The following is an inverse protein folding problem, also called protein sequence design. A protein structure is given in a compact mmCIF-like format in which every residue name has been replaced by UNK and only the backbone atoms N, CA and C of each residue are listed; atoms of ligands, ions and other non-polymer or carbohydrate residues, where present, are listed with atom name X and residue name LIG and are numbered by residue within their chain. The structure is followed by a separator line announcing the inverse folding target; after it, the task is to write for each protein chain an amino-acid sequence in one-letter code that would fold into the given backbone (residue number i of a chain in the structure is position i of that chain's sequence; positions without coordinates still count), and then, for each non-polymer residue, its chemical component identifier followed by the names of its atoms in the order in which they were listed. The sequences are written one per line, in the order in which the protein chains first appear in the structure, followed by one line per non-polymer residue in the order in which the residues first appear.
data_IF_397200910374
#
_entry.id   IF_397200910374
#
_cell.length_a   1.000
_cell.length_b   1.000
_cell.length_c   1.000
_cell.angle_alpha   90.00
_cell.angle_beta   90.00
_cell.angle_gamma   90.00
#
_symmetry.space_group_name_H-M   'P 1'
#
loop_
_entity.id
_entity.type
_entity.pdbx_description
1 polymer ?
#
# COMPACT_ATOMS: atom_id res chain seq x y z
N UNK A 1 42.18 7.03 8.62
CA UNK A 1 41.24 6.28 9.69
C UNK A 1 39.90 7.09 8.94
N UNK A 2 39.81 6.70 8.18
CA UNK A 2 38.33 7.44 7.37
C UNK A 2 37.73 6.34 6.50
N UNK A 3 38.55 5.09 6.41
CA UNK A 3 38.18 3.82 5.39
C UNK A 3 36.92 3.16 6.29
N UNK A 4 37.23 3.17 7.59
CA UNK A 4 36.36 2.06 8.85
C UNK A 4 35.25 2.84 8.96
N UNK A 5 34.94 3.90 8.91
CA UNK A 5 33.53 4.64 9.36
C UNK A 5 33.05 4.63 8.10
N UNK A 6 33.02 5.06 6.59
CA UNK A 6 31.83 4.79 5.82
C UNK A 6 31.51 2.88 5.37
N UNK A 7 32.82 2.12 5.88
CA UNK A 7 32.41 0.63 6.23
C UNK A 7 30.87 0.55 6.69
N UNK A 8 31.46 0.79 8.01
CA UNK A 8 30.46 0.49 9.19
C UNK A 8 28.58 1.40 8.85
N UNK A 9 28.79 2.58 8.18
CA UNK A 9 27.72 3.47 7.84
C UNK A 9 26.97 2.24 6.71
N UNK A 10 27.92 2.22 5.48
CA UNK A 10 27.57 0.72 4.68
C UNK A 10 26.86 -0.51 5.05
N UNK A 11 27.50 -0.81 5.88
CA UNK A 11 26.77 -2.48 6.41
C UNK A 11 25.91 -1.66 7.85
N UNK A 12 25.49 -0.57 8.13
CA UNK A 12 24.41 -0.47 8.78
C UNK A 12 23.10 -0.38 8.11
N UNK A 13 23.40 0.89 7.20
CA UNK A 13 22.42 1.35 6.39
C UNK A 13 22.02 0.28 5.22
N UNK A 14 22.99 -0.94 4.74
CA UNK A 14 22.84 -2.38 4.57
C UNK A 14 21.30 -3.27 5.38
N UNK A 15 22.10 -3.28 6.20
CA UNK A 15 21.35 -4.18 7.56
C UNK A 15 19.96 -3.38 7.72
N UNK A 16 19.78 -2.10 7.67
CA UNK A 16 18.43 -2.03 7.99
C UNK A 16 17.39 -1.90 6.68
N UNK A 17 18.33 -1.35 5.56
CA UNK A 17 17.83 -1.46 4.20
C UNK A 17 17.25 -3.49 3.28
N UNK A 18 17.96 -3.54 4.54
CA UNK A 18 17.71 -5.38 4.04
C UNK A 18 16.33 -6.08 4.48
N UNK A 19 16.43 -6.17 5.73
CA UNK A 19 15.05 -6.45 7.08
C UNK A 19 13.90 -5.10 6.35
N UNK A 20 14.26 -4.42 5.62
CA UNK A 20 12.55 -3.40 5.03
C UNK A 20 12.24 -4.38 3.91
N UNK A 21 11.65 -5.34 4.22
CA UNK A 21 10.29 -6.34 3.42
C UNK A 21 9.49 -5.04 2.86
N UNK A 22 9.64 -5.11 1.91
CA UNK A 22 8.64 -3.60 1.12
C UNK A 22 7.39 -3.95 1.53
N UNK A 23 6.47 -2.99 2.09
CA UNK A 23 4.65 -3.09 2.21
C UNK A 23 4.44 -3.86 1.79
N UNK A 24 4.55 -4.75 0.46
CA UNK A 24 3.92 -5.08 -0.20
C UNK A 24 4.56 -6.60 -1.13
N UNK A 25 6.00 -6.81 0.00
CA UNK A 25 6.43 -8.13 -0.45
C UNK A 25 6.68 -9.04 1.00
N UNK A 26 5.92 -8.45 1.43
CA UNK A 26 5.88 -9.35 3.24
C UNK A 26 5.17 -11.13 2.97
N UNK A 27 5.57 -11.43 3.61
CA UNK A 27 5.07 -13.12 3.27
C UNK A 27 4.97 -13.72 4.43
N UNK A 28 5.57 -13.30 5.55
CA UNK A 28 4.88 -13.83 7.07
C UNK A 28 4.46 -12.64 7.82
N UNK A 29 3.86 -13.36 8.86
CA UNK A 29 2.73 -13.22 10.13
C UNK A 29 3.79 -11.79 10.59
N UNK A 30 5.19 -12.22 10.74
CA UNK A 30 6.30 -11.40 11.42
C UNK A 30 6.79 -9.68 10.61
N UNK A 31 6.84 -10.32 9.70
CA UNK A 31 6.99 -8.77 8.47
C UNK A 31 5.50 -8.25 8.25
N UNK A 32 4.43 -8.47 8.35
CA UNK A 32 2.87 -8.08 8.51
C UNK A 32 3.26 -7.09 9.74
N UNK A 33 3.46 -7.86 11.03
CA UNK A 33 3.39 -6.95 12.05
C UNK A 33 4.53 -5.77 12.34
N UNK A 34 5.62 -5.78 11.85
CA UNK A 34 6.65 -4.82 11.24
C UNK A 34 6.44 -3.80 10.75
N UNK A 35 4.90 -4.03 9.24
CA UNK A 35 4.54 -3.20 8.24
C UNK A 35 3.99 -2.49 9.18
N UNK A 36 2.92 -3.22 9.94
CA UNK A 36 2.07 -2.30 11.22
C UNK A 36 2.91 -1.63 11.94
N UNK A 37 3.89 -1.62 12.28
CA UNK A 37 4.35 -0.75 12.99
C UNK A 37 5.05 0.38 12.16
N UNK A 38 5.77 0.54 11.36
CA UNK A 38 5.98 1.82 10.44
C UNK A 38 4.82 2.21 10.14
N UNK A 39 3.14 1.78 10.46
CA UNK A 39 2.11 3.18 9.86
C UNK A 39 1.52 3.29 11.34
N UNK A 40 2.00 2.31 12.07
CA UNK A 40 1.26 2.88 13.99
C UNK A 40 2.44 3.85 14.26
N UNK A 41 2.39 4.99 13.55
CA UNK A 41 3.16 6.19 13.98
C UNK A 41 3.08 6.34 15.89
N UNK A 42 1.94 6.50 16.09
CA UNK A 42 1.96 7.11 17.65
C UNK A 42 2.01 5.62 18.46
N UNK A 43 1.87 4.90 17.82
CA UNK A 43 2.17 3.33 18.70
C UNK A 43 1.01 2.90 19.40
N UNK A 44 -0.22 3.06 19.36
CA UNK A 44 -1.52 2.68 20.36
C UNK A 44 -2.01 1.53 20.05
N UNK A 45 -1.22 0.74 18.87
CA UNK A 45 -1.47 -0.48 18.66
C UNK A 45 -3.30 -0.27 17.61
N UNK A 46 -3.06 0.94 16.72
CA UNK A 46 -4.19 1.09 15.83
C UNK A 46 -4.18 1.54 14.56
N UNK A 47 -3.77 1.57 13.55
CA UNK A 47 -3.64 2.04 12.22
C UNK A 47 -4.74 3.01 11.93
N UNK A 48 -5.40 4.60 11.93
CA UNK A 48 -6.49 5.34 12.03
C UNK A 48 -5.96 6.29 10.16
N UNK A 49 -6.98 6.90 9.73
CA UNK A 49 -6.54 7.56 8.74
C UNK A 49 -5.33 8.56 9.15
N UNK A 50 -4.88 9.37 10.28
CA UNK A 50 -4.46 10.13 10.44
C UNK A 50 -2.77 9.48 10.40
N UNK A 51 -3.10 8.07 10.95
CA UNK A 51 -1.49 7.72 10.83
C UNK A 51 -1.14 7.53 9.71
N UNK A 52 -1.69 7.03 8.77
CA UNK A 52 -1.88 6.63 7.32
C UNK A 52 -1.23 7.79 6.61
N UNK A 53 -1.87 9.00 6.67
CA UNK A 53 -1.79 10.31 6.31
C UNK A 53 -0.13 10.46 6.49
N UNK A 54 -0.24 10.93 7.85
CA UNK A 54 1.87 11.03 8.52
C UNK A 54 2.29 9.96 7.60
N UNK A 55 2.11 9.06 7.90
CA UNK A 55 2.88 7.67 7.37
C UNK A 55 3.61 8.01 5.36
N UNK A 56 2.48 8.30 5.10
CA UNK A 56 2.60 9.23 3.16
C UNK A 56 2.91 9.77 3.41
N UNK A 57 3.08 10.64 4.55
CA UNK A 57 4.17 12.38 4.03
C UNK A 57 5.61 12.04 4.87
N UNK A 58 5.80 11.00 5.10
CA UNK A 58 7.23 10.54 5.68
C UNK A 58 8.50 9.83 4.80
N UNK A 59 9.76 9.86 5.01
CA UNK A 59 10.45 9.40 4.31
C UNK A 59 10.21 7.73 4.63
N UNK A 60 9.67 6.92 5.48
CA UNK A 60 9.38 5.84 5.86
C UNK A 60 8.70 5.09 4.65
N UNK A 61 7.69 6.08 3.73
CA UNK A 61 6.51 5.83 2.70
C UNK A 61 7.29 5.15 1.82
N UNK A 62 8.84 5.21 1.60
CA UNK A 62 9.76 5.10 0.44
C UNK A 62 9.61 3.14 0.28
N UNK A 63 9.26 2.35 1.92
CA UNK A 63 9.06 0.94 1.49
C UNK A 63 7.63 0.66 1.19
N UNK A 64 6.84 1.52 0.40
CA UNK A 64 5.93 1.09 -0.69
C UNK A 64 6.42 0.94 -1.81
N UNK A 65 7.04 -0.19 -2.58
CA UNK A 65 7.24 -0.35 -3.34
C UNK A 65 6.13 -0.43 -4.84
N UNK A 66 5.11 -0.23 -4.20
CA UNK A 66 3.68 -0.11 -5.15
C UNK A 66 3.00 1.40 -5.75
N UNK A 67 2.26 1.62 -6.22
CA UNK A 67 1.56 2.85 -6.64
C UNK A 67 1.01 3.04 -4.69
N UNK A 68 1.46 4.62 -4.62
CA UNK A 68 1.60 4.95 -3.45
C UNK A 68 0.12 5.55 -3.34
N UNK A 69 -0.77 6.04 -4.22
CA UNK A 69 -1.94 6.64 -4.11
C UNK A 69 -2.68 5.41 -4.05
N UNK A 70 -2.85 4.28 -4.91
CA UNK A 70 -3.46 3.11 -4.62
C UNK A 70 -3.25 2.46 -3.48
N UNK A 71 -2.28 1.92 -3.00
CA UNK A 71 -1.92 1.94 -1.29
C UNK A 71 -3.03 2.80 -0.11
N UNK A 72 -2.62 4.16 -0.75
CA UNK A 72 -3.47 5.05 0.73
C UNK A 72 -4.72 4.75 0.06
N UNK A 73 -5.21 4.95 -0.59
CA UNK A 73 -6.88 4.57 -0.88
C UNK A 73 -7.33 3.38 -0.20
N UNK A 74 -6.76 1.86 -1.04
CA UNK A 74 -7.17 0.79 -0.30
C UNK A 74 -6.96 1.06 0.97
N UNK A 75 -5.93 1.46 1.89
CA UNK A 75 -5.51 1.67 3.03
C UNK A 75 -6.59 2.37 3.24
N UNK A 76 -7.04 3.36 3.40
CA UNK A 76 -8.25 4.56 3.74
C UNK A 76 -9.35 3.64 3.82
N UNK A 77 -9.56 2.54 2.56
CA UNK A 77 -10.73 2.08 2.63
C UNK A 77 -11.51 1.16 3.62
N UNK A 78 -9.78 -0.15 3.54
CA UNK A 78 -10.01 -1.08 4.86
C UNK A 78 -10.16 -0.57 6.36
N UNK A 79 -9.52 0.90 6.43
CA UNK A 79 -9.54 1.28 8.07
C UNK A 79 -11.12 1.92 8.13
N UNK A 80 -11.71 2.55 7.28
CA UNK A 80 -12.89 3.17 6.91
C UNK A 80 -13.77 1.86 6.85
N UNK A 81 -14.11 0.39 7.02
CA UNK A 81 -14.22 -0.53 7.05
C UNK A 81 -14.19 -1.52 8.54
N UNK A 82 -13.42 -0.95 8.99
CA UNK A 82 -13.72 -1.64 10.38
C UNK A 82 -14.46 -0.47 11.28
N UNK A 83 -15.71 -1.41 11.86
CA UNK A 83 -16.89 -1.13 12.30
C UNK A 83 -16.32 0.30 13.49
N UNK A 84 -15.31 1.12 13.60
CA UNK A 84 -14.90 1.80 14.80
C UNK A 84 -13.81 2.51 14.22
N UNK A 85 -13.57 2.84 12.33
CA UNK A 85 -12.79 3.54 11.72
C UNK A 85 -11.02 3.85 12.09
N UNK A 86 -10.57 1.92 12.67
CA UNK A 86 -9.37 2.12 13.16
C UNK A 86 -9.16 0.43 12.81
N UNK A 87 -7.78 0.30 12.65
CA UNK A 87 -7.55 -0.52 12.07
C UNK A 87 -6.25 -1.97 13.04
N UNK A 88 -7.31 -2.66 13.65
CA UNK A 88 -5.84 -3.64 14.52
C UNK A 88 -4.88 -4.08 13.82
N UNK A 89 -3.72 -4.88 14.42
CA UNK A 89 -2.75 -5.68 14.08
C UNK A 89 -3.55 -7.00 12.95
N UNK A 90 -4.23 -7.55 13.79
CA UNK A 90 -5.30 -8.91 13.31
C UNK A 90 -5.69 -8.37 12.19
N UNK A 91 -6.88 -7.53 12.10
CA UNK A 91 -7.43 -6.77 10.95
C UNK A 91 -6.40 -6.73 10.12
N UNK A 92 -5.47 -5.78 9.74
CA UNK A 92 -4.40 -5.84 9.06
C UNK A 92 -3.74 -6.83 8.40
N UNK A 93 -3.39 -7.93 9.20
CA UNK A 93 -2.65 -8.91 9.22
C UNK A 93 -3.72 -10.06 7.69
N UNK A 94 -4.79 -10.14 8.47
CA UNK A 94 -5.95 -10.58 8.09
C UNK A 94 -5.92 -10.33 6.42
N UNK A 95 -6.11 -8.52 6.38
CA UNK A 95 -6.12 -7.76 5.13
C UNK A 95 -5.09 -8.05 4.28
N UNK A 96 -3.85 -8.03 4.70
CA UNK A 96 -2.84 -8.47 3.30
C UNK A 96 -2.83 -9.30 2.94
N UNK A 97 -2.67 -10.78 4.10
CA UNK A 97 -3.31 -11.83 3.62
C UNK A 97 -4.02 -12.41 2.23
N UNK A 98 -5.15 -11.41 2.39
CA UNK A 98 -5.97 -11.50 1.56
C UNK A 98 -5.81 -11.27 -0.08
N UNK A 99 -5.02 -9.72 0.29
CA UNK A 99 -4.40 -8.88 -0.46
C UNK A 99 -3.47 -10.19 -1.46
N UNK A 100 -2.53 -10.82 -0.79
CA UNK A 100 -1.72 -11.15 -1.64
C UNK A 100 -1.79 -12.67 -2.37
N UNK A 101 -3.49 -13.05 -1.48
CA UNK A 101 -3.76 -14.59 -2.02
C UNK A 101 -4.11 -14.53 -3.74
N UNK A 102 -4.74 -12.89 -4.17
CA UNK A 102 -5.41 -13.05 -5.07
C UNK A 102 -4.32 -13.02 -6.42
N UNK A 103 -3.89 -13.93 -7.28
CA UNK A 103 -3.22 -14.05 -8.12
C UNK A 103 -3.27 -12.97 -9.51
N UNK A 104 -2.17 -11.93 -9.79
CA UNK A 104 -2.23 -11.12 -11.12
C UNK A 104 -3.40 -11.11 -11.89
N UNK A 105 -3.03 -12.48 -12.12
CA UNK A 105 -3.96 -12.95 -13.78
C UNK A 105 -5.70 -12.55 -12.95
N UNK A 106 -5.94 -12.84 -12.01
CA UNK A 106 -7.86 -12.37 -11.62
C UNK A 106 -7.74 -11.19 -10.87
N UNK A 107 -6.81 -10.23 -10.89
CA UNK A 107 -7.06 -9.47 -10.52
C UNK A 107 -7.08 -7.98 -12.07
N UNK A 108 -6.08 -9.09 -13.19
CA UNK A 108 -6.51 -8.15 -14.29
C UNK A 108 -8.03 -8.71 -14.68
N UNK A 109 -8.27 -9.83 -14.52
CA UNK A 109 -9.68 -10.34 -14.72
C UNK A 109 -10.69 -9.47 -14.30
N UNK A 110 -10.66 -9.09 -13.12
CA UNK A 110 -11.44 -8.03 -12.71
C UNK A 110 -11.95 -6.58 -12.76
N UNK A 111 -10.46 -6.35 -13.14
CA UNK A 111 -10.39 -5.02 -13.78
C UNK A 111 -11.22 -5.24 -15.32
N UNK A 112 -10.10 -6.44 -16.06
CA UNK A 112 -11.16 -5.97 -17.39
C UNK A 112 -12.58 -6.14 -17.45
N UNK A 113 -13.22 -6.70 -16.35
CA UNK A 113 -14.69 -7.11 -16.46
C UNK A 113 -15.42 -5.83 -16.10
N UNK A 114 -14.56 -5.16 -15.12
CA UNK A 114 -15.33 -3.40 -14.63
C UNK A 114 -15.30 -2.80 -15.97
N UNK A 115 -14.45 -2.57 -16.51
CA UNK A 115 -13.44 -1.91 -17.78
C UNK A 115 -13.46 -3.05 -18.81
N UNK A 116 -14.50 -3.36 -19.91
CA UNK A 116 -14.55 -3.99 -20.92
C UNK A 116 -14.05 -2.93 -22.49
N UNK A 117 -12.69 -3.61 -22.79
CA UNK A 117 -12.51 -2.92 -24.24
C UNK A 117 -11.92 -1.64 -23.77
N UNK A 118 -11.15 -1.34 -22.84
CA UNK A 118 -10.53 0.08 -22.68
C UNK A 118 -9.15 -0.74 -22.18
N UNK A 119 -8.46 -0.12 -22.51
CA UNK A 119 -6.93 -0.11 -21.80
C UNK A 119 -6.07 1.14 -21.16
N UNK A 120 -7.25 1.86 -21.14
CA UNK A 120 -6.90 3.38 -20.19
C UNK A 120 -7.88 2.93 -19.53
N UNK A 121 -8.29 4.21 -18.26
CA UNK A 121 -9.38 4.66 -17.59
C UNK A 121 -9.32 6.13 -16.96
N UNK A 122 -9.70 6.94 -17.15
CA UNK A 122 -9.77 8.36 -17.09
C UNK A 122 -9.99 8.33 -15.11
N UNK A 123 -9.54 9.42 -14.78
CA UNK A 123 -9.80 9.69 -13.25
C UNK A 123 -10.77 9.38 -12.80
N UNK A 124 -11.74 10.33 -13.75
CA UNK A 124 -12.74 10.52 -13.36
C UNK A 124 -14.24 8.93 -13.90
N UNK A 125 -13.78 8.64 -13.97
CA UNK A 125 -14.21 7.09 -14.61
C UNK A 125 -13.92 6.57 -13.26
N UNK A 126 -12.89 6.17 -13.31
CA UNK A 126 -12.32 5.53 -11.93
C UNK A 126 -12.94 5.85 -10.59
N UNK A 127 -12.80 7.12 -10.15
CA UNK A 127 -13.62 7.72 -9.23
C UNK A 127 -14.99 7.28 -9.15
N UNK A 128 -15.66 7.39 -9.98
CA UNK A 128 -17.14 7.35 -10.39
C UNK A 128 -17.39 5.76 -10.40
N UNK A 129 -16.89 4.81 -10.90
CA UNK A 129 -16.65 3.17 -10.28
C UNK A 129 -16.91 2.79 -9.06
N UNK A 130 -15.80 3.53 -8.41
CA UNK A 130 -15.30 3.31 -7.16
C UNK A 130 -16.02 3.89 -5.70
N UNK A 131 -16.64 4.83 -6.23
CA UNK A 131 -17.39 6.02 -5.40
C UNK A 131 -16.48 6.61 -4.83
N UNK A 132 -15.46 6.96 -5.36
CA UNK A 132 -14.05 7.89 -4.45
C UNK A 132 -13.96 9.26 -4.84
N UNK A 133 -13.84 10.46 -4.37
CA UNK A 133 -13.73 11.73 -4.98
C UNK A 133 -12.40 11.71 -6.34
N UNK A 134 -12.62 12.23 -7.39
CA UNK A 134 -11.30 12.56 -8.32
C UNK A 134 -10.13 12.68 -7.71
N UNK A 135 -10.49 13.99 -6.88
CA UNK A 135 -9.36 14.38 -6.21
C UNK A 135 -8.05 13.60 -5.27
N UNK A 136 -8.52 12.18 -4.75
CA UNK A 136 -7.55 11.40 -4.08
C UNK A 136 -7.18 10.80 -5.30
N UNK A 137 -7.10 10.81 -6.24
CA UNK A 137 -6.29 10.09 -7.44
C UNK A 137 -5.29 11.15 -8.44
N UNK A 138 -3.88 11.18 -8.12
CA UNK A 138 -2.96 12.21 -8.60
C UNK A 138 -2.57 11.82 -10.19
N UNK A 139 -3.22 10.96 -10.73
CA UNK A 139 -3.39 10.87 -12.20
C UNK A 139 -4.10 11.17 -12.76
N UNK A 140 -4.03 11.79 -14.05
CA UNK A 140 -5.65 11.51 -14.96
C UNK A 140 -5.96 10.61 -15.82
N UNK A 141 -4.53 9.50 -15.88
CA UNK A 141 -5.37 8.84 -16.53
C UNK A 141 -4.60 7.21 -16.05
N UNK A 142 -5.06 6.33 -15.75
CA UNK A 142 -4.95 4.89 -14.99
C UNK A 142 -4.67 3.56 -16.41
N UNK A 143 -3.48 2.94 -16.43
CA UNK A 143 -3.55 2.01 -17.33
C UNK A 143 -3.98 0.43 -16.83
N UNK A 144 -4.77 -0.24 -17.50
CA UNK A 144 -5.47 -1.19 -16.90
C UNK A 144 -4.40 -2.01 -16.56
N UNK A 145 -3.26 -2.16 -17.52
CA UNK A 145 -2.02 -3.46 -17.24
C UNK A 145 -1.11 -3.09 -16.10
N UNK A 146 -0.96 -1.70 -16.31
CA UNK A 146 -0.02 -1.55 -15.32
C UNK A 146 -0.10 -1.17 -14.23
N UNK A 147 -1.35 -0.32 -14.15
CA UNK A 147 -1.52 0.79 -12.60
C UNK A 147 -2.94 -0.09 -11.98
N UNK A 148 -4.29 -0.28 -12.57
CA UNK A 148 -5.06 -1.07 -11.94
C UNK A 148 -4.84 -2.42 -11.55
N UNK A 149 -4.18 -2.87 -12.41
CA UNK A 149 -3.46 -4.57 -12.26
C UNK A 149 -2.71 -4.16 -10.94
N UNK A 150 -2.34 -2.93 -10.15
CA UNK A 150 -1.90 -3.69 -9.50
C UNK A 150 -2.66 -2.24 -8.02
N UNK A 151 -3.56 -1.95 -8.15
CA UNK A 151 -4.34 -0.66 -7.23
C UNK A 151 -5.21 -1.77 -5.95
N UNK A 152 -5.51 -3.18 -6.34
CA UNK A 152 -6.22 -4.00 -4.97
C UNK A 152 -7.37 -3.62 -5.31
N UNK A 153 -8.26 -2.62 -6.22
CA UNK A 153 -9.38 -2.01 -5.67
C UNK A 153 -10.37 -3.07 -6.67
N UNK A 154 -10.12 -4.21 -6.49
CA UNK A 154 -11.06 -5.37 -7.63
C UNK A 154 -10.97 -6.65 -6.83
#
# INVERSE_FOLDING_TARGET
MLVMEVRFIFYTLATTVLMCAALTDARSDEDYKEQFGYIDVDGDGFITEENLLQFMASDSSVIIATDRDAFRIVMKQAIKNCGDGKMDVNSYTQFMKKKDAIPLETRLKNVRSKFPKKEDVSREELASKLGIDPSEFHKETYSITQDLAYMYLF
#
